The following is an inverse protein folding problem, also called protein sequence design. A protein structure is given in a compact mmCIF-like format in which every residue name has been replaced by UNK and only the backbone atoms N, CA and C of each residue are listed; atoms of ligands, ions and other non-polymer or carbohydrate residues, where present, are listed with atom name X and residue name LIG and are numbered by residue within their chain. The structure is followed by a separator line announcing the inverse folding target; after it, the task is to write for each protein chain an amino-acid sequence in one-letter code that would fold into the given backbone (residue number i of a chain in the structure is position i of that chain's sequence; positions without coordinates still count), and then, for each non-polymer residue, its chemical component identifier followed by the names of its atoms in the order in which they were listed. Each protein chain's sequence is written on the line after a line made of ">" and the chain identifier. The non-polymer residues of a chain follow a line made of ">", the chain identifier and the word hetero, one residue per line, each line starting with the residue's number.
data_IF_028016757701
#
_entry.id   IF_028016757701
#
_cell.length_a   1.000
_cell.length_b   1.000
_cell.length_c   1.000
_cell.angle_alpha   90.00
_cell.angle_beta   90.00
_cell.angle_gamma   90.00
#
_symmetry.space_group_name_H-M   'P 1'
#
loop_
_entity.id
_entity.type
_entity.pdbx_description
1 polymer ?
#
# COMPACT_ATOMS: atom_id res chain seq x y z
N UNK A 1 -19.99 24.45 -9.15
CA UNK A 1 -19.10 24.52 -8.97
C UNK A 1 -18.07 22.79 -9.56
N UNK A 2 -17.50 23.01 -10.74
CA UNK A 2 -16.81 21.87 -10.96
C UNK A 2 -15.35 21.86 -10.77
N UNK A 3 -14.78 21.44 -9.12
CA UNK A 3 -13.73 21.61 -8.90
C UNK A 3 -13.23 20.07 -9.14
N UNK A 4 -12.68 19.71 -10.30
CA UNK A 4 -12.26 18.94 -10.64
C UNK A 4 -10.67 18.86 -10.08
N UNK A 5 -10.23 18.89 -8.99
CA UNK A 5 -8.85 18.57 -8.87
C UNK A 5 -8.80 17.57 -8.11
N UNK A 6 -8.43 16.23 -8.77
CA UNK A 6 -8.19 15.05 -8.54
C UNK A 6 -6.30 14.94 -8.35
N UNK A 7 -5.85 16.19 -8.52
CA UNK A 7 -4.07 16.19 -8.54
C UNK A 7 -3.39 16.75 -6.80
N UNK A 8 -4.47 16.80 -6.40
CA UNK A 8 -4.06 16.88 -4.65
C UNK A 8 -3.74 15.66 -4.07
N UNK A 9 -3.99 14.13 -4.19
CA UNK A 9 -4.00 13.58 -4.15
C UNK A 9 -2.07 11.89 -4.39
N UNK A 10 -1.78 12.52 -5.46
CA UNK A 10 -0.27 12.47 -5.61
C UNK A 10 0.87 12.67 -4.40
N UNK A 11 0.54 13.14 -3.69
CA UNK A 11 1.50 13.24 -2.53
C UNK A 11 1.58 12.48 -1.23
N UNK A 12 -0.06 11.96 -1.26
CA UNK A 12 -0.01 10.85 -0.43
C UNK A 12 0.76 9.65 -0.60
N UNK A 13 0.94 9.07 -1.53
CA UNK A 13 1.18 7.78 -1.76
C UNK A 13 2.84 7.62 -2.37
N UNK A 14 3.37 9.23 -2.88
CA UNK A 14 4.32 9.09 -3.65
C UNK A 14 5.21 9.28 -2.16
N UNK A 15 6.50 8.27 -1.80
CA UNK A 15 7.83 8.84 -0.75
C UNK A 15 7.28 8.03 0.99
N UNK A 16 6.55 6.84 0.41
CA UNK A 16 6.55 6.11 1.80
C UNK A 16 7.51 5.40 1.82
N UNK A 17 8.58 4.82 0.76
CA UNK A 17 9.25 4.39 1.29
C UNK A 17 10.32 5.01 1.05
N UNK A 18 11.78 4.80 0.57
CA UNK A 18 13.26 5.40 0.14
C UNK A 18 13.17 5.19 -1.30
N UNK A 19 12.41 4.41 -1.84
CA UNK A 19 12.43 4.75 -3.32
C UNK A 19 11.07 5.45 -3.98
N UNK A 20 10.91 5.74 -4.89
CA UNK A 20 9.67 6.29 -5.51
C UNK A 20 9.47 4.67 -6.36
N UNK A 21 7.71 4.51 -5.76
CA UNK A 21 6.89 3.81 -6.30
C UNK A 21 6.17 4.05 -7.63
N UNK A 22 5.58 2.99 -8.20
CA UNK A 22 4.76 3.16 -9.78
C UNK A 22 3.42 3.00 -9.21
N UNK A 23 2.48 3.98 -9.51
CA UNK A 23 0.97 4.00 -9.22
C UNK A 23 0.35 3.75 -10.22
N UNK A 24 -0.52 2.38 -9.69
CA UNK A 24 -1.20 1.98 -11.00
C UNK A 24 -2.71 1.85 -10.66
N UNK A 25 -3.42 1.99 -11.43
CA UNK A 25 -5.05 1.57 -11.13
C UNK A 25 -5.05 0.11 -11.77
N UNK A 26 -6.34 0.07 -10.72
CA UNK A 26 -6.90 -1.37 -10.91
C UNK A 26 -8.20 -1.12 -10.61
N UNK A 27 -9.34 -1.63 -11.34
CA UNK A 27 -10.67 -1.37 -11.40
C UNK A 27 -10.84 0.10 -10.69
N UNK A 28 -10.44 1.02 -11.24
CA UNK A 28 -10.76 2.32 -10.82
C UNK A 28 -9.88 2.73 -9.07
N UNK A 29 -9.30 1.51 -8.87
CA UNK A 29 -8.51 2.08 -7.27
C UNK A 29 -6.95 2.13 -7.63
N UNK A 30 -6.70 2.91 -6.71
CA UNK A 30 -5.38 3.51 -7.01
C UNK A 30 -4.46 2.72 -6.04
N UNK A 31 -3.43 2.06 -6.24
CA UNK A 31 -2.30 1.15 -5.86
C UNK A 31 -1.33 1.90 -5.87
N UNK A 32 -0.30 2.05 -4.92
CA UNK A 32 1.10 2.34 -4.64
C UNK A 32 2.07 0.16 -5.25
N UNK A 33 2.74 0.30 -6.51
CA UNK A 33 3.56 -0.78 -6.23
C UNK A 33 5.56 0.14 -6.35
N UNK A 34 5.94 -1.28 -5.31
CA UNK A 34 7.17 -0.51 -5.44
C UNK A 34 8.64 -1.70 -4.92
N UNK A 35 9.06 -1.79 -6.09
CA UNK A 35 10.18 -2.61 -6.46
C UNK A 35 11.21 -2.52 -5.92
N UNK A 36 11.86 -3.01 -4.86
CA UNK A 36 13.21 -2.87 -4.43
C UNK A 36 14.85 -3.87 -5.27
N UNK A 37 15.89 -2.89 -5.26
CA UNK A 37 16.81 -3.77 -5.58
C UNK A 37 17.79 -5.26 -5.69
N UNK A 38 17.12 -5.23 -3.83
CA UNK A 38 16.86 -7.30 -3.02
C UNK A 38 16.02 -7.38 -2.23
N UNK A 39 15.73 -8.83 -2.05
CA UNK A 39 14.99 -9.19 -1.18
C UNK A 39 15.38 -8.48 0.44
N UNK A 40 16.37 -8.51 0.69
CA UNK A 40 16.74 -7.82 1.90
C UNK A 40 16.85 -6.18 2.35
N UNK A 41 16.45 -5.67 1.26
CA UNK A 41 16.18 -4.17 1.18
C UNK A 41 14.48 -3.97 1.38
N UNK A 42 13.50 -5.05 0.26
CA UNK A 42 12.20 -5.15 0.34
C UNK A 42 11.95 -5.86 1.97
N UNK A 43 12.39 -6.52 2.75
CA UNK A 43 12.37 -6.86 4.18
C UNK A 43 12.52 -5.94 5.03
N UNK A 44 13.81 -4.94 4.96
CA UNK A 44 13.96 -3.92 5.90
C UNK A 44 13.04 -3.01 5.78
N UNK A 45 12.83 -3.25 4.83
CA UNK A 45 11.46 -1.86 4.43
C UNK A 45 10.26 -2.26 5.05
N UNK A 46 9.46 -3.53 4.71
CA UNK A 46 8.10 -3.94 5.04
C UNK A 46 8.66 -3.82 6.73
N UNK A 47 9.72 -4.25 7.73
CA UNK A 47 9.56 -4.43 8.50
C UNK A 47 9.62 -2.99 9.38
N UNK A 48 9.47 -2.06 8.56
CA UNK A 48 9.61 -0.36 9.20
C UNK A 48 7.89 -0.46 9.29
N UNK A 49 7.25 -1.11 8.56
CA UNK A 49 5.28 -1.04 8.94
C UNK A 49 4.96 -1.80 10.58
N UNK A 50 3.92 -0.87 10.43
CA UNK A 50 3.53 -1.15 12.16
C UNK A 50 2.29 -2.59 11.85
N UNK A 51 2.01 -3.15 12.35
CA UNK A 51 1.40 -4.46 12.21
C UNK A 51 -0.07 -4.27 11.60
N UNK A 52 -0.89 -2.52 12.01
CA UNK A 52 -2.16 -1.78 11.58
C UNK A 52 -2.10 -1.03 10.06
N UNK A 53 -0.84 -0.86 10.26
CA UNK A 53 -0.21 0.04 8.59
C UNK A 53 -0.25 1.31 8.46
N UNK A 54 -0.41 2.09 9.62
CA UNK A 54 -1.16 3.16 9.81
C UNK A 54 0.60 4.13 9.98
N UNK A 55 1.79 3.38 10.42
CA UNK A 55 3.15 3.94 11.00
C UNK A 55 3.67 3.34 9.86
N UNK A 56 4.88 3.81 9.05
CA UNK A 56 5.95 3.35 8.52
C UNK A 56 7.20 4.12 9.08
N UNK A 57 7.87 3.53 9.83
CA UNK A 57 9.26 4.19 10.36
C UNK A 57 8.84 5.08 11.66
N UNK A 58 9.02 6.14 11.47
CA UNK A 58 9.03 7.11 12.45
C UNK A 58 7.51 8.12 12.01
N UNK A 59 7.29 7.63 10.87
CA UNK A 59 6.23 8.29 9.79
C UNK A 59 5.02 8.17 10.41
N UNK A 60 3.89 8.61 10.42
CA UNK A 60 2.61 7.85 10.29
C UNK A 60 1.35 8.83 8.84
N UNK A 61 0.93 7.70 8.59
CA UNK A 61 0.36 7.95 7.25
C UNK A 61 -1.26 8.29 7.94
N UNK A 62 -2.24 9.02 7.50
CA UNK A 62 -3.36 9.44 7.27
C UNK A 62 -3.98 8.99 6.17
N UNK A 63 -4.44 7.42 6.06
CA UNK A 63 -5.41 6.98 4.94
C UNK A 63 -6.14 7.04 3.99
N UNK A 64 -6.71 7.02 3.52
CA UNK A 64 -8.37 7.31 3.19
C UNK A 64 -9.15 6.24 3.79
N UNK A 65 -8.82 4.84 3.36
CA UNK A 65 -9.48 3.60 4.18
C UNK A 65 -8.29 3.17 4.94
N UNK A 66 -9.01 1.95 5.48
CA UNK A 66 -7.29 0.68 6.24
C UNK A 66 -6.82 0.57 5.29
N UNK A 67 -5.23 0.79 5.59
CA UNK A 67 -4.14 0.40 4.46
C UNK A 67 -3.93 -1.01 4.62
N UNK A 68 -3.44 -1.49 3.25
CA UNK A 68 -3.28 -3.44 2.94
C UNK A 68 -1.81 -3.47 2.42
N UNK A 69 -1.18 -4.14 2.94
CA UNK A 69 0.62 -3.84 2.21
C UNK A 69 0.63 -5.45 2.25
N UNK A 70 0.45 -6.07 0.84
CA UNK A 70 1.61 -7.08 0.79
C UNK A 70 3.00 -6.78 -0.12
N UNK A 71 3.49 -8.15 0.10
CA UNK A 71 5.05 -8.47 -0.43
C UNK A 71 4.79 -9.72 -0.79
N UNK A 72 5.94 -9.53 -2.03
CA UNK A 72 6.16 -10.83 -3.02
C UNK A 72 7.47 -10.58 -3.06
N UNK A 73 8.65 -11.52 -2.82
CA UNK A 73 9.80 -11.11 -2.82
C UNK A 73 10.68 -9.66 -2.59
N UNK A 74 10.89 -8.91 -3.92
CA UNK A 74 11.54 -7.83 -4.13
C UNK A 74 10.31 -6.54 -4.04
N UNK A 75 8.97 -6.34 -4.15
CA UNK A 75 7.76 -5.84 -4.35
C UNK A 75 7.10 -5.96 -3.09
N UNK A 76 6.83 -4.63 -2.79
CA UNK A 76 5.47 -4.33 -1.40
C UNK A 76 4.87 -3.67 -2.38
N UNK A 77 3.65 -4.17 -2.20
CA UNK A 77 2.70 -3.07 -2.84
C UNK A 77 1.43 -2.79 -1.46
N UNK A 78 0.80 -1.35 -1.66
CA UNK A 78 0.12 -0.60 -0.85
C UNK A 78 -1.27 -0.56 -1.83
N UNK A 79 -2.55 -1.20 -0.81
CA UNK A 79 -3.54 -0.05 -1.51
C UNK A 79 -4.54 0.23 -0.10
N UNK A 80 -5.16 1.55 -0.16
CA UNK A 80 -5.69 2.12 1.14
C UNK A 80 -7.31 1.57 0.69
N UNK A 81 -7.88 1.25 -0.13
CA UNK A 81 -9.01 1.10 -0.49
C UNK A 81 -9.40 0.38 0.18
N UNK A 82 -11.17 -0.47 -0.29
CA UNK A 82 -11.68 -1.07 0.69
C UNK A 82 -12.76 -2.06 -0.50
N UNK A 83 -12.08 -2.19 -2.14
CA UNK A 83 -12.98 -2.73 -2.86
C UNK A 83 -12.50 -4.21 -2.67
N UNK A 84 -13.07 -5.23 -2.10
CA UNK A 84 -12.91 -6.80 -2.29
C UNK A 84 -12.15 -7.23 -3.39
N UNK A 85 -12.73 -7.05 -4.32
CA UNK A 85 -12.48 -7.32 -5.73
C UNK A 85 -10.27 -6.97 -6.34
N UNK A 86 -10.32 -6.24 -5.62
CA UNK A 86 -8.62 -5.48 -5.69
C UNK A 86 -8.13 -6.27 -4.73
N UNK A 87 -8.50 -6.56 -3.28
CA UNK A 87 -7.71 -7.14 -2.01
C UNK A 87 -7.83 -8.85 -2.59
N UNK A 88 -8.87 -9.24 -3.21
CA UNK A 88 -9.03 -10.92 -3.79
C UNK A 88 -8.03 -11.04 -4.48
N UNK A 89 -7.74 -9.76 -5.66
CA UNK A 89 -6.47 -10.01 -6.53
C UNK A 89 -5.31 -9.56 -6.22
N UNK A 90 -5.08 -8.86 -5.02
CA UNK A 90 -3.54 -8.78 -4.08
C UNK A 90 -3.29 -9.51 -3.60
N UNK A 91 -3.96 -10.51 -2.81
CA UNK A 91 -3.74 -11.70 -2.26
C UNK A 91 -3.76 -13.01 -3.26
N UNK A 92 -4.09 -13.04 -4.16
CA UNK A 92 -3.84 -13.89 -5.28
C UNK A 92 -2.18 -13.81 -6.04
N UNK A 93 -1.95 -12.51 -6.60
CA UNK A 93 -0.95 -12.57 -7.39
C UNK A 93 0.53 -12.13 -5.87
N UNK A 94 -0.09 -11.51 -4.57
CA UNK A 94 1.38 -11.37 -3.95
C UNK A 94 1.73 -12.27 -2.92
N UNK A 95 0.44 -13.02 -2.08
CA UNK A 95 -0.18 -13.70 -0.86
C UNK A 95 -0.52 -12.71 0.03
N UNK A 96 -1.24 -13.33 1.33
CA UNK A 96 -1.84 -12.26 2.36
C UNK A 96 -1.04 -11.14 2.42
N UNK A 97 -1.58 -10.28 3.05
CA UNK A 97 -1.20 -8.98 3.55
C UNK A 97 -0.08 -9.34 4.87
N UNK A 98 0.99 -8.16 4.91
CA UNK A 98 2.03 -8.54 6.24
C UNK A 98 1.45 -7.42 7.03
N UNK A 99 0.80 -6.34 6.82
CA UNK A 99 -0.05 -5.42 7.86
C UNK A 99 -0.81 -4.82 6.82
N UNK A 100 -1.56 -4.38 7.84
CA UNK A 100 -2.97 -3.63 7.71
C UNK A 100 -3.79 -4.35 8.33
N UNK A 101 -5.27 -4.33 8.94
CA UNK A 101 -6.06 -4.90 9.72
C UNK A 101 -6.59 -5.98 9.03
N UNK A 102 -6.78 -7.39 9.25
CA UNK A 102 -7.67 -8.01 8.95
C UNK A 102 -9.54 -7.59 9.28
N UNK A 103 -10.22 -8.48 8.45
CA UNK A 103 -11.31 -7.56 8.82
C UNK A 103 -12.13 -8.41 10.10
N UNK A 104 -12.83 -7.87 10.75
CA UNK A 104 -13.23 -8.11 11.69
C UNK A 104 -14.05 -9.59 11.54
N UNK A 105 -13.20 -10.35 12.70
CA UNK A 105 -14.34 -11.42 12.96
C UNK A 105 -15.03 -10.81 14.17
N UNK A 106 -16.04 -11.09 13.69
CA UNK A 106 -16.89 -10.70 14.48
C UNK A 106 -17.71 -11.94 15.42
#
# INVERSE_FOLDING_TARGET
>A
MKVGDQSENKFLFAGQFSIPGVEVVASGQEILAVEFATLEKAEAQAALVSEDGYGIGLKYVNWIDTPQFFRNGKMIVIYDGSQSLVTDTLITAMGERFAGEAPDEV
#
